data_IF_953971557983
#
_entry.id   IF_953971557983
#
_cell.length_a   1.000
_cell.length_b   1.000
_cell.length_c   1.000
_cell.angle_alpha   90.00
_cell.angle_beta   90.00
_cell.angle_gamma   90.00
#
_symmetry.space_group_name_H-M   'P 1'
#
loop_
_entity.id
_entity.type
_entity.pdbx_description
1 polymer ?
#
# COMPACT_ATOMS: atom_id res chain seq x y z
N UNK A 1 3.64 -39.94 -42.11
CA UNK A 1 4.25 -40.10 -40.74
C UNK A 1 4.68 -38.16 -40.83
N UNK A 2 5.40 -37.46 -41.55
CA UNK A 2 5.38 -36.32 -41.14
C UNK A 2 4.14 -35.63 -40.72
N UNK A 3 3.58 -35.73 -41.39
CA UNK A 3 1.77 -34.36 -40.92
C UNK A 3 1.52 -34.67 -39.46
N UNK A 4 1.69 -36.22 -39.17
CA UNK A 4 0.82 -36.74 -38.09
C UNK A 4 1.83 -35.83 -36.84
N UNK A 5 3.02 -35.93 -37.29
CA UNK A 5 4.06 -34.99 -35.82
C UNK A 5 3.81 -33.43 -36.01
N UNK A 6 3.81 -32.70 -36.91
CA UNK A 6 3.39 -31.24 -37.54
C UNK A 6 1.86 -30.88 -36.93
N UNK A 7 0.76 -31.99 -36.83
CA UNK A 7 -0.27 -31.70 -35.83
C UNK A 7 -0.48 -31.41 -34.23
N UNK A 8 0.53 -33.00 -33.71
CA UNK A 8 0.86 -33.46 -32.39
C UNK A 8 1.83 -31.81 -31.72
N UNK A 9 2.50 -31.57 -32.94
CA UNK A 9 3.42 -30.33 -32.33
C UNK A 9 2.45 -29.01 -32.05
N UNK A 10 1.55 -28.79 -33.17
CA UNK A 10 0.81 -27.72 -33.21
C UNK A 10 -0.32 -27.52 -32.25
N UNK A 11 -0.70 -28.85 -31.57
CA UNK A 11 -1.88 -29.36 -30.50
C UNK A 11 -1.10 -29.33 -29.30
N UNK A 12 0.70 -29.37 -29.33
CA UNK A 12 1.29 -28.43 -28.18
C UNK A 12 1.52 -27.31 -27.75
N UNK A 13 1.66 -26.03 -28.34
CA UNK A 13 2.04 -25.03 -28.90
C UNK A 13 0.43 -24.47 -28.38
N UNK A 14 -0.58 -25.35 -28.89
CA UNK A 14 -1.92 -24.31 -28.49
C UNK A 14 -2.24 -24.46 -27.37
N UNK A 15 -2.34 -25.88 -26.66
CA UNK A 15 -2.48 -26.14 -25.35
C UNK A 15 -1.46 -25.03 -24.21
N UNK A 16 -0.48 -25.08 -24.91
CA UNK A 16 0.17 -23.92 -24.03
C UNK A 16 0.14 -22.83 -24.17
N UNK A 17 -0.38 -22.11 -25.46
CA UNK A 17 -0.74 -20.88 -25.39
C UNK A 17 -2.17 -20.62 -24.68
N UNK A 18 -2.99 -21.99 -24.25
CA UNK A 18 -3.86 -21.40 -23.44
C UNK A 18 -3.75 -21.06 -21.83
N UNK A 19 -2.71 -22.95 -21.43
CA UNK A 19 -2.49 -22.37 -20.12
C UNK A 19 -1.51 -20.61 -19.57
N UNK A 20 -0.63 -20.24 -20.65
CA UNK A 20 -0.28 -19.27 -20.32
C UNK A 20 -1.19 -17.74 -20.19
N UNK A 21 -2.50 -18.03 -21.68
CA UNK A 21 -3.64 -17.25 -21.22
C UNK A 21 -4.67 -17.47 -19.43
N UNK A 22 -4.48 -18.83 -19.45
CA UNK A 22 -5.19 -19.28 -17.91
C UNK A 22 -3.98 -18.77 -16.89
N UNK A 23 -3.15 -18.30 -16.66
CA UNK A 23 -2.04 -18.02 -16.09
C UNK A 23 -1.89 -16.46 -16.28
N UNK A 24 -2.12 -15.97 -16.98
CA UNK A 24 -2.05 -14.23 -16.94
C UNK A 24 -3.69 -13.97 -16.52
N UNK A 25 -4.41 -14.18 -17.03
CA UNK A 25 -5.82 -13.89 -16.13
C UNK A 25 -5.71 -14.24 -14.32
N UNK A 26 -4.89 -15.39 -14.07
CA UNK A 26 -4.99 -15.54 -12.50
C UNK A 26 -3.87 -14.20 -12.03
N UNK A 27 -3.01 -14.09 -12.71
CA UNK A 27 -1.90 -12.85 -12.19
C UNK A 27 -2.14 -11.62 -12.20
N UNK A 28 -3.17 -11.08 -13.24
CA UNK A 28 -3.89 -10.02 -13.29
C UNK A 28 -5.04 -9.88 -12.46
N UNK A 29 -5.53 -10.75 -11.91
CA UNK A 29 -6.64 -10.76 -10.72
C UNK A 29 -5.70 -10.68 -9.49
N UNK A 30 -4.78 -11.32 -9.44
CA UNK A 30 -3.75 -11.71 -7.98
C UNK A 30 -3.24 -10.25 -7.71
N UNK A 31 -2.90 -9.85 -8.94
CA UNK A 31 -2.42 -7.84 -8.94
C UNK A 31 -2.88 -6.95 -8.54
N UNK A 32 -4.59 -7.27 -9.00
CA UNK A 32 -5.57 -6.72 -8.85
C UNK A 32 -5.32 -6.39 -7.27
N UNK A 33 -6.19 -7.76 -6.54
CA UNK A 33 -6.29 -7.54 -5.26
C UNK A 33 -5.07 -7.75 -4.29
N UNK A 34 -3.77 -7.39 -4.63
CA UNK A 34 -2.65 -6.98 -3.87
C UNK A 34 -2.68 -5.39 -4.05
N UNK A 35 -2.77 -4.63 -4.84
CA UNK A 35 -2.94 -2.99 -5.38
C UNK A 35 -4.14 -2.67 -4.37
N UNK A 36 -5.21 -3.39 -4.06
CA UNK A 36 -5.95 -2.78 -3.05
C UNK A 36 -5.90 -3.32 -1.92
N UNK A 37 -5.07 -4.21 -1.54
CA UNK A 37 -4.44 -4.17 0.07
C UNK A 37 -3.13 -3.53 -0.21
N UNK A 38 -2.66 -2.71 -0.84
CA UNK A 38 -1.73 -1.88 -0.87
C UNK A 38 -2.39 -0.21 -0.27
N UNK A 39 -3.20 0.00 -1.03
CA UNK A 39 -4.22 0.94 -0.80
C UNK A 39 -5.06 1.24 0.51
N UNK A 40 -5.19 0.21 0.69
CA UNK A 40 -5.73 -0.26 2.16
C UNK A 40 -4.98 -0.12 3.46
N UNK A 41 -3.59 -0.51 3.26
CA UNK A 41 -2.43 -0.51 3.52
C UNK A 41 -2.26 0.84 3.54
N UNK A 42 -2.10 1.88 3.22
CA UNK A 42 -2.10 3.21 2.90
C UNK A 42 -2.94 3.79 3.65
N UNK A 43 -4.33 3.84 3.48
CA UNK A 43 -5.79 4.17 4.28
C UNK A 43 -5.80 4.03 5.98
N UNK A 44 -5.06 2.81 5.74
CA UNK A 44 -5.12 3.01 7.61
C UNK A 44 -3.77 3.53 8.28
N UNK A 45 -2.27 3.50 7.42
CA UNK A 45 -1.64 3.88 7.86
C UNK A 45 -1.59 5.22 8.35
N UNK A 46 -2.38 6.04 7.59
CA UNK A 46 -2.63 7.74 7.48
C UNK A 46 -3.46 7.81 8.78
N UNK A 47 -4.60 7.05 9.13
CA UNK A 47 -5.74 7.08 9.99
C UNK A 47 -5.16 6.76 11.37
N UNK A 48 -4.03 5.70 11.31
CA UNK A 48 -3.08 5.30 12.83
C UNK A 48 -2.68 6.85 13.42
N UNK A 49 -1.57 7.10 12.09
CA UNK A 49 -0.29 7.91 12.03
C UNK A 49 -1.40 9.69 12.61
N UNK A 50 -2.66 9.92 12.00
CA UNK A 50 -3.55 10.75 12.65
C UNK A 50 -3.93 10.58 14.34
N UNK A 51 -4.40 9.45 14.12
CA UNK A 51 -5.07 9.49 15.61
C UNK A 51 -3.63 9.60 16.79
N UNK A 52 -2.22 9.24 16.45
CA UNK A 52 -1.55 9.15 17.03
C UNK A 52 -0.91 10.62 17.32
N UNK A 53 -0.74 11.69 16.11
CA UNK A 53 -1.06 13.04 16.48
C UNK A 53 -1.69 13.65 17.35
N UNK A 54 -3.12 13.42 16.86
CA UNK A 54 -4.24 14.01 17.94
C UNK A 54 -3.98 13.20 19.59
N UNK A 55 -3.52 12.28 19.79
CA UNK A 55 -3.18 11.39 20.80
C UNK A 55 -2.39 12.30 21.71
N UNK A 56 -0.70 12.75 20.94
CA UNK A 56 0.08 13.26 21.88
C UNK A 56 -0.06 14.71 21.87
N UNK A 57 -0.91 15.30 21.32
CA UNK A 57 -1.52 16.70 21.32
C UNK A 57 -2.24 16.61 22.46
N UNK A 58 -3.29 16.05 22.47
CA UNK A 58 -4.32 15.91 23.82
C UNK A 58 -3.37 15.49 25.22
N UNK A 59 -2.22 14.75 25.08
CA UNK A 59 -1.67 14.22 26.12
C UNK A 59 -0.28 15.17 26.72
N UNK A 60 0.00 16.01 25.89
CA UNK A 60 0.49 17.59 26.02
C UNK A 60 0.00 18.39 26.63
N UNK A 61 -1.28 18.52 26.33
CA UNK A 61 -2.45 19.80 27.08
C UNK A 61 -2.91 19.20 28.23
N UNK A 62 -3.14 17.58 28.62
CA UNK A 62 -2.98 17.43 29.95
C UNK A 62 -1.86 17.37 30.64
N UNK A 63 -0.74 17.28 29.85
CA UNK A 63 0.82 17.07 30.87
C UNK A 63 0.95 19.02 31.48
N UNK A 64 0.54 19.75 30.58
CA UNK A 64 0.53 21.51 30.99
C UNK A 64 -0.56 21.35 31.84
N UNK A 65 -1.87 20.88 32.40
CA UNK A 65 -2.74 20.97 33.39
C UNK A 65 -2.23 20.27 34.30
N UNK A 66 -1.51 18.99 34.31
CA UNK A 66 -0.94 18.47 35.43
C UNK A 66 0.31 19.03 36.12
N UNK A 67 1.49 19.21 35.24
CA UNK A 67 2.60 19.78 35.42
C UNK A 67 3.08 20.95 36.00
N UNK A 68 2.02 22.12 35.01
CA UNK A 68 2.30 23.02 34.92
C UNK A 68 2.72 24.07 33.50
N UNK A 69 2.80 24.79 33.00
CA UNK A 69 2.99 25.75 31.86
C UNK A 69 4.51 25.20 31.52
N UNK A 70 4.58 24.98 30.10
CA UNK A 70 5.41 24.39 29.55
C UNK A 70 6.11 22.57 29.92
N UNK A 71 5.25 22.33 30.55
CA UNK A 71 5.30 20.24 30.84
C UNK A 71 4.84 19.79 29.39
N UNK A 72 5.87 19.17 28.70
CA UNK A 72 5.52 18.03 27.53
C UNK A 72 5.90 16.55 27.97
N UNK A 73 4.85 15.63 27.56
CA UNK A 73 5.17 14.34 27.69
C UNK A 73 6.05 14.10 26.32
N UNK A 74 5.52 14.58 25.00
CA UNK A 74 5.92 13.74 23.64
C UNK A 74 6.38 15.46 23.66
N UNK A 75 7.71 15.34 23.11
CA UNK A 75 8.77 16.40 22.30
C UNK A 75 7.94 16.87 21.24
N UNK A 76 8.59 18.58 20.63
CA UNK A 76 8.41 19.22 19.92
C UNK A 76 9.12 18.10 18.33
N UNK A 77 9.87 17.67 18.69
CA UNK A 77 11.10 16.92 17.48
C UNK A 77 10.08 15.37 17.19
N UNK A 78 9.63 15.39 18.37
CA UNK A 78 8.56 13.62 17.93
C UNK A 78 7.53 13.90 17.38
N UNK A 79 6.54 15.20 17.81
CA UNK A 79 5.30 15.73 17.23
C UNK A 79 5.68 16.15 15.58
N UNK A 80 6.89 16.66 15.38
CA UNK A 80 7.28 16.78 14.02
C UNK A 80 7.23 15.93 12.72
N UNK A 81 8.33 14.55 13.58
CA UNK A 81 8.51 13.34 13.08
C UNK A 81 7.13 12.53 12.72
N UNK A 82 5.76 12.81 13.62
CA UNK A 82 4.51 12.34 13.47
C UNK A 82 3.94 12.86 12.09
N UNK A 83 4.18 14.38 12.35
CA UNK A 83 3.37 15.12 11.35
C UNK A 83 4.43 14.56 9.86
N UNK A 84 5.44 14.70 10.01
CA UNK A 84 6.53 14.32 8.66
C UNK A 84 6.16 12.80 8.32
N UNK A 85 5.49 11.72 9.26
CA UNK A 85 5.17 10.74 8.54
C UNK A 85 3.70 10.42 8.11
N UNK A 86 3.23 10.97 8.23
CA UNK A 86 1.62 11.36 7.76
C UNK A 86 2.06 11.97 6.63
N UNK A 87 2.53 13.05 6.38
CA UNK A 87 2.74 13.50 4.89
C UNK A 87 3.45 12.68 3.61
N UNK A 88 4.49 12.14 4.38
CA UNK A 88 5.33 11.19 3.59
C UNK A 88 4.27 9.68 3.13
N UNK A 89 3.33 9.08 4.18
CA UNK A 89 2.63 8.37 3.56
C UNK A 89 1.76 8.87 2.41
N UNK A 90 1.23 9.91 2.72
CA UNK A 90 -0.30 10.55 1.60
C UNK A 90 0.48 10.74 0.47
N UNK A 91 1.86 10.99 0.24
CA UNK A 91 2.84 11.15 -1.08
C UNK A 91 2.84 9.71 -1.68
N UNK A 92 2.94 8.92 -0.59
CA UNK A 92 3.42 7.42 -0.93
C UNK A 92 2.14 7.07 -1.97
N UNK A 93 0.99 6.67 -0.72
CA UNK A 93 -0.50 6.58 -1.56
C UNK A 93 -0.83 6.97 -2.65
N UNK A 94 -0.23 8.40 -2.80
CA UNK A 94 -0.68 8.99 -4.18
C UNK A 94 0.36 8.30 -5.61
N UNK A 95 1.46 8.45 -5.28
CA UNK A 95 2.25 7.96 -5.61
C UNK A 95 2.33 6.10 -6.55
N UNK A 96 1.48 5.30 -5.19
CA UNK A 96 1.05 3.72 -5.34
C UNK A 96 -0.03 3.85 -6.95
N UNK A 97 -0.71 4.80 -5.60
CA UNK A 97 -2.20 5.01 -7.09
C UNK A 97 -2.00 5.09 -8.35
N UNK A 98 -0.95 6.39 -8.68
CA UNK A 98 -0.21 6.34 -9.94
C UNK A 98 0.32 5.39 -10.41
N UNK A 99 1.14 5.16 -10.00
CA UNK A 99 1.83 3.58 -10.74
C UNK A 99 0.48 2.51 -11.20
N UNK A 100 -0.70 2.12 -10.65
CA UNK A 100 -1.55 1.51 -10.82
C UNK A 100 -2.42 1.95 -12.01
N UNK A 101 -2.61 3.53 -12.11
CA UNK A 101 -3.37 4.28 -12.76
C UNK A 101 -2.55 4.48 -14.43
N UNK A 102 -1.04 4.37 -14.31
CA UNK A 102 -0.14 4.31 -15.45
C UNK A 102 0.09 5.96 -15.90
N UNK A 103 -0.21 6.59 -14.55
CA UNK A 103 0.16 8.19 -14.68
C UNK A 103 1.15 8.73 -14.03
#
# INVERSE_FOLDING_TARGET
>A
MYQTYQYSAAGNVMQQAITNLQNQTSWNQQGTNLSQSIADSFGRSEAYKTAELSASNRINALAQTIYGNGAYIVDNAELQTLQTQITTNGQNQTFWQNEINGT
#
